data_IF_432889620712
#
_entry.id   IF_432889620712
#
_cell.length_a   1.000
_cell.length_b   1.000
_cell.length_c   1.000
_cell.angle_alpha   90.00
_cell.angle_beta   90.00
_cell.angle_gamma   90.00
#
_symmetry.space_group_name_H-M   'P 1'
#
loop_
_entity.id
_entity.type
_entity.pdbx_description
1 polymer ?
#
# COMPACT_ATOMS: atom_id res chain seq x y z
N UNK A 1 -9.60 4.52 11.16
CA UNK A 1 -8.86 4.43 9.99
C UNK A 1 -9.19 5.22 8.73
N UNK A 2 -8.35 5.11 7.83
CA UNK A 2 -8.41 5.59 6.51
C UNK A 2 -8.40 4.90 5.48
N UNK A 3 -9.02 4.68 4.68
CA UNK A 3 -8.93 4.39 3.16
C UNK A 3 -8.92 5.08 2.37
N UNK A 4 -7.79 5.19 1.57
CA UNK A 4 -7.32 5.77 0.32
C UNK A 4 -7.95 5.11 -1.00
N UNK A 5 -8.64 4.84 -2.03
CA UNK A 5 -8.86 4.34 -2.92
C UNK A 5 -9.06 5.52 -4.72
N UNK A 6 -8.32 5.24 -5.64
CA UNK A 6 -8.66 6.02 -6.41
C UNK A 6 -10.43 5.89 -6.82
N UNK A 7 -10.55 7.12 -7.79
CA UNK A 7 -11.89 7.69 -8.37
C UNK A 7 -13.19 7.30 -9.34
N UNK A 8 -12.03 7.03 -10.20
CA UNK A 8 -12.40 7.04 -11.99
C UNK A 8 -13.05 5.45 -12.25
N UNK A 9 -11.81 4.73 -11.58
CA UNK A 9 -12.33 3.37 -11.87
C UNK A 9 -12.54 2.60 -10.95
N UNK A 10 -12.59 2.48 -9.51
CA UNK A 10 -13.38 2.44 -8.26
C UNK A 10 -14.76 2.02 -8.01
N UNK A 11 -14.88 0.75 -7.96
CA UNK A 11 -16.59 0.91 -7.35
C UNK A 11 -16.17 -0.11 -6.11
N UNK A 12 -16.92 -0.12 -4.84
CA UNK A 12 -17.35 -0.66 -3.88
C UNK A 12 -18.06 -1.89 -4.06
N UNK A 13 -17.43 -2.93 -3.86
CA UNK A 13 -18.65 -4.18 -3.66
C UNK A 13 -18.91 -4.95 -2.27
N UNK A 14 -18.63 -4.19 -1.48
CA UNK A 14 -18.95 -4.53 -0.15
C UNK A 14 -19.13 -3.16 0.77
N UNK A 15 -19.50 -3.36 1.96
CA UNK A 15 -19.64 -2.27 3.33
C UNK A 15 -18.82 -1.94 4.11
N UNK A 16 -18.40 -0.98 5.16
CA UNK A 16 -17.60 -0.40 5.46
C UNK A 16 -17.73 -1.63 6.54
N UNK A 17 -18.56 -2.45 7.53
CA UNK A 17 -18.45 -3.46 8.40
C UNK A 17 -17.38 -4.39 7.64
N UNK A 18 -17.72 -5.00 7.03
CA UNK A 18 -16.97 -6.33 6.24
C UNK A 18 -15.58 -6.29 6.05
N UNK A 19 -15.09 -4.33 5.36
CA UNK A 19 -13.77 -4.00 5.10
C UNK A 19 -13.46 -4.06 6.58
N UNK A 20 -13.45 -3.30 7.07
CA UNK A 20 -12.68 -3.04 8.76
C UNK A 20 -12.69 -4.74 9.40
N UNK A 21 -14.12 -5.38 9.20
CA UNK A 21 -13.43 -6.35 9.98
C UNK A 21 -11.97 -7.48 9.33
N UNK A 22 -12.22 -7.54 8.01
CA UNK A 22 -11.15 -7.75 7.22
C UNK A 22 -9.81 -7.25 7.36
N UNK A 23 -9.73 -5.96 7.53
CA UNK A 23 -8.90 -4.92 7.55
C UNK A 23 -7.58 -5.26 8.89
N UNK A 24 -9.05 -5.87 10.15
CA UNK A 24 -8.38 -6.19 11.50
C UNK A 24 -8.03 -7.91 11.58
N UNK A 25 -8.46 -8.28 10.78
CA UNK A 25 -8.04 -9.87 10.66
C UNK A 25 -6.71 -9.96 10.27
N UNK A 26 -6.51 -8.93 9.06
CA UNK A 26 -4.75 -8.77 8.39
C UNK A 26 -3.87 -8.59 9.60
N UNK A 27 -4.49 -7.90 10.69
CA UNK A 27 -2.96 -7.50 12.05
C UNK A 27 -1.98 -7.28 11.35
N UNK A 28 -2.37 -5.69 10.83
CA UNK A 28 -1.07 -4.74 9.96
C UNK A 28 -1.78 -3.45 10.36
N UNK A 29 -1.12 -2.84 10.52
CA UNK A 29 -1.15 -1.01 10.68
C UNK A 29 -1.56 -0.28 9.35
N UNK A 30 -0.72 -0.78 8.31
CA UNK A 30 -1.28 -0.10 7.09
C UNK A 30 -1.57 -1.73 5.96
N UNK A 31 -2.08 -1.48 5.06
CA UNK A 31 -2.40 -2.72 4.12
C UNK A 31 -2.38 -1.93 2.44
N UNK A 32 -1.68 -1.84 1.81
CA UNK A 32 -1.72 -1.91 0.32
C UNK A 32 -2.72 -2.92 -0.37
N UNK A 33 -3.05 -2.50 -1.66
CA UNK A 33 -3.37 -3.10 -2.46
C UNK A 33 -2.04 -3.89 -3.13
N UNK A 34 -2.56 -4.86 -3.90
CA UNK A 34 -1.33 -5.72 -4.58
C UNK A 34 -2.06 -6.38 -5.83
N UNK A 35 -0.60 -6.14 -6.55
CA UNK A 35 -1.10 -6.26 -8.38
C UNK A 35 0.52 -7.60 -8.48
N UNK A 36 -0.03 -8.06 -9.82
CA UNK A 36 0.90 -9.11 -10.65
C UNK A 36 1.92 -8.52 -11.67
N UNK A 37 1.80 -7.33 -12.04
CA UNK A 37 2.70 -6.41 -12.45
C UNK A 37 3.59 -5.61 -11.56
N UNK A 38 4.84 -5.50 -12.03
CA UNK A 38 5.77 -4.63 -10.87
C UNK A 38 6.01 -3.25 -12.12
N UNK A 39 5.00 -2.29 -11.45
CA UNK A 39 5.24 -0.70 -12.08
C UNK A 39 5.83 0.14 -11.33
N UNK A 40 6.58 1.45 -11.32
CA UNK A 40 7.18 1.54 -13.10
C UNK A 40 8.49 1.46 -13.20
N UNK A 41 9.52 0.65 -12.13
CA UNK A 41 10.41 0.26 -12.38
C UNK A 41 10.96 -1.59 -11.98
N UNK A 42 10.40 -1.95 -12.96
CA UNK A 42 11.29 -3.89 -13.26
C UNK A 42 12.35 -3.48 -12.06
N UNK A 43 13.25 -3.08 -12.03
CA UNK A 43 14.19 -3.34 -10.97
C UNK A 43 14.12 -3.77 -9.78
N UNK A 44 13.27 -2.83 -9.44
CA UNK A 44 12.98 -3.47 -7.91
C UNK A 44 12.33 -4.44 -7.51
N UNK A 45 11.74 -5.65 -7.99
CA UNK A 45 11.39 -6.72 -8.06
C UNK A 45 12.01 -7.64 -7.11
N UNK A 46 13.53 -7.36 -7.19
CA UNK A 46 14.49 -8.45 -6.17
C UNK A 46 14.19 -7.58 -4.52
N UNK A 47 13.68 -6.62 -4.78
CA UNK A 47 13.65 -5.73 -3.05
C UNK A 47 12.56 -6.16 -2.47
N UNK A 48 11.40 -6.92 -3.36
CA UNK A 48 10.31 -7.25 -3.34
C UNK A 48 10.40 -8.44 -2.03
N UNK A 49 9.34 -9.15 -0.90
CA UNK A 49 9.37 -10.11 -0.41
C UNK A 49 9.31 -11.11 -1.13
N UNK A 50 9.62 -12.30 -1.17
CA UNK A 50 9.04 -13.95 -1.84
C UNK A 50 7.59 -14.33 -1.91
N UNK A 51 7.19 -14.44 -2.50
CA UNK A 51 5.53 -14.80 -1.61
C UNK A 51 4.88 -16.07 -2.39
N UNK A 52 4.76 -16.60 -1.44
CA UNK A 52 4.02 -18.20 -2.04
C UNK A 52 3.15 -18.40 -3.01
N UNK A 53 2.37 -17.58 -2.87
CA UNK A 53 0.51 -17.59 -3.62
C UNK A 53 0.41 -15.91 -3.33
N UNK A 54 -0.29 -15.70 -4.68
CA UNK A 54 -0.86 -13.88 -4.57
C UNK A 54 -0.11 -13.13 -5.32
N UNK A 55 -0.72 -12.13 -5.08
CA UNK A 55 -0.02 -10.61 -5.92
C UNK A 55 1.25 -10.19 -5.07
N UNK A 56 2.42 -10.21 -6.00
CA UNK A 56 3.21 -10.06 -4.97
C UNK A 56 3.58 -8.07 -4.84
N UNK A 57 3.45 -7.65 -6.14
CA UNK A 57 3.70 -6.06 -5.86
C UNK A 57 2.89 -4.96 -5.53
N UNK A 58 3.07 -3.81 -4.87
CA UNK A 58 2.28 -2.84 -4.12
C UNK A 58 1.83 -2.13 -5.26
N UNK A 59 -0.14 -1.93 -4.77
CA UNK A 59 -0.41 -0.74 -5.84
C UNK A 59 -0.71 0.16 -5.23
N UNK A 60 -0.74 1.23 -5.23
CA UNK A 60 -0.68 2.81 -4.75
C UNK A 60 -2.60 3.13 -5.07
N UNK A 61 -3.15 2.82 -6.08
CA UNK A 61 -4.90 2.68 -6.11
C UNK A 61 -5.86 2.83 -4.65
N UNK A 62 -4.73 2.18 -3.97
CA UNK A 62 -5.63 1.60 -2.90
C UNK A 62 -4.55 1.12 -1.41
N UNK A 63 -5.46 1.39 -0.73
CA UNK A 63 -4.85 1.16 0.85
C UNK A 63 -5.51 1.57 1.71
N UNK A 64 -5.47 0.76 3.16
CA UNK A 64 -6.39 1.08 4.58
C UNK A 64 -4.90 1.23 5.36
N UNK A 65 -5.76 1.59 6.16
CA UNK A 65 -4.62 2.02 7.24
C UNK A 65 -4.99 3.05 8.88
N UNK A 66 -4.46 2.80 9.62
CA UNK A 66 -4.54 3.80 10.87
C UNK A 66 -4.07 5.17 10.69
N UNK A 67 -4.56 6.34 10.85
CA UNK A 67 -4.19 7.48 10.58
C UNK A 67 -2.81 7.77 10.72
N UNK A 68 -2.25 7.56 11.98
CA UNK A 68 -1.32 7.93 12.38
C UNK A 68 0.01 7.29 11.57
N UNK A 69 -0.41 5.67 11.41
CA UNK A 69 0.22 5.26 10.32
C UNK A 69 0.65 5.75 8.64
N UNK A 70 -0.71 5.62 8.56
CA UNK A 70 -1.08 6.72 7.01
C UNK A 70 -0.33 7.76 7.17
N UNK A 71 -0.45 8.44 7.93
CA UNK A 71 0.23 9.98 8.18
C UNK A 71 1.95 10.22 8.00
N UNK A 72 2.36 9.54 8.69
CA UNK A 72 3.60 8.95 8.98
C UNK A 72 4.65 8.84 7.92
N UNK A 73 3.69 8.10 6.61
CA UNK A 73 4.04 7.35 5.26
C UNK A 73 3.89 8.51 4.51
N UNK A 74 2.27 9.65 4.64
CA UNK A 74 2.20 10.64 3.31
C UNK A 74 3.12 11.52 3.36
N UNK A 75 3.22 11.77 4.62
CA UNK A 75 4.27 12.99 5.21
C UNK A 75 5.59 13.25 4.83
N UNK A 76 6.15 11.79 4.55
CA UNK A 76 7.46 11.45 3.46
C UNK A 76 7.34 12.40 2.06
N UNK A 77 6.25 12.25 1.52
CA UNK A 77 6.13 13.46 0.03
C UNK A 77 6.59 14.69 0.07
N UNK A 78 8.25 14.29 -0.57
CA UNK A 78 8.96 15.77 -0.99
C UNK A 78 9.45 15.51 -2.05
N UNK A 79 8.38 15.38 -3.21
CA UNK A 79 8.16 15.11 -4.18
C UNK A 79 7.47 16.33 -5.05
N UNK A 80 7.83 16.34 -6.62
CA UNK A 80 6.85 17.61 -7.46
C UNK A 80 5.73 16.57 -7.31
N UNK A 81 3.98 17.21 -7.89
CA UNK A 81 3.23 17.23 -8.02
C UNK A 81 2.47 16.12 -9.28
N UNK A 82 4.02 15.98 -10.07
CA UNK A 82 3.96 14.62 -11.10
C UNK A 82 4.53 13.99 -11.31
N UNK A 83 5.43 13.73 -9.86
CA UNK A 83 6.23 12.22 -9.82
C UNK A 83 5.24 11.40 -9.49
N UNK A 84 5.40 9.89 -9.78
CA UNK A 84 4.57 9.20 -9.87
C UNK A 84 4.32 8.53 -8.12
N UNK A 85 3.25 8.55 -7.73
CA UNK A 85 2.62 8.44 -6.57
C UNK A 85 2.93 6.76 -5.96
N UNK A 86 2.77 6.06 -7.19
CA UNK A 86 3.45 3.91 -7.29
C UNK A 86 4.59 3.67 -6.86
N UNK A 87 5.60 4.79 -7.14
CA UNK A 87 7.10 4.68 -7.33
C UNK A 87 7.06 4.82 -5.62
N UNK A 88 7.15 5.75 -4.80
CA UNK A 88 6.68 6.95 -3.55
C UNK A 88 6.82 5.43 -2.93
N UNK A 89 5.43 4.83 -2.40
CA UNK A 89 4.94 4.21 -1.96
C UNK A 89 5.57 2.67 -2.06
N UNK A 90 5.91 2.43 -3.56
CA UNK A 90 7.13 1.31 -3.81
C UNK A 90 7.98 1.14 -3.26
N UNK A 91 9.23 2.50 -3.04
CA UNK A 91 10.02 2.79 -2.14
C UNK A 91 10.05 3.05 -0.89
N UNK A 92 9.27 2.78 -0.10
CA UNK A 92 8.84 2.84 1.50
C UNK A 92 8.54 1.77 1.42
N UNK A 93 7.55 0.79 1.10
CA UNK A 93 6.90 -0.68 1.36
C UNK A 93 8.21 -1.22 1.01
N UNK A 94 9.72 -1.28 -0.18
CA UNK A 94 10.60 -2.12 0.13
C UNK A 94 11.85 -1.83 0.62
N UNK A 95 11.43 -0.63 1.61
CA UNK A 95 12.57 -0.57 2.31
C UNK A 95 12.14 -1.51 3.85
N UNK A 96 13.31 -2.41 4.46
CA UNK A 96 13.34 -3.17 5.01
C UNK A 96 12.85 -2.76 6.26
N UNK A 97 13.48 -1.68 6.74
CA UNK A 97 13.47 -0.93 8.12
C UNK A 97 12.28 0.01 7.99
N UNK A 98 11.39 0.31 6.92
CA UNK A 98 10.28 0.82 7.67
C UNK A 98 9.33 0.30 7.09
N UNK A 99 9.38 -1.50 6.31
CA UNK A 99 8.05 -2.32 6.80
C UNK A 99 8.31 -3.17 7.92
N UNK A 100 8.88 -3.12 8.91
CA UNK A 100 9.06 -3.34 10.00
C UNK A 100 7.74 -2.99 11.10
N UNK A 101 7.04 -3.82 11.44
CA UNK A 101 6.18 -2.78 12.50
C UNK A 101 6.62 -3.03 13.88
N UNK A 102 7.37 -2.04 14.64
CA UNK A 102 7.79 -1.94 15.66
C UNK A 102 6.24 -2.48 16.35
N UNK A 103 6.27 -3.50 17.04
CA UNK A 103 5.59 -3.55 18.23
C UNK A 103 5.10 -2.45 19.57
#
# INVERSE_FOLDING_TARGET
VVMYVDCYDVIFAGGPEELLKKFQKLNHKVVFAADGLIWPDKRLSEKYPIVRSGKRFLNAGGFIGYSQNVNDIVQQWDLQDNDDDQLFYTKIYIDPLKRVSRT
#
